data_IF_828872762883
#
_entry.id   IF_828872762883
#
_cell.length_a   1.000
_cell.length_b   1.000
_cell.length_c   1.000
_cell.angle_alpha   90.00
_cell.angle_beta   90.00
_cell.angle_gamma   90.00
#
_symmetry.space_group_name_H-M   'P 1'
#
loop_
_entity.id
_entity.type
_entity.pdbx_description
1 polymer ?
#
# COMPACT_ATOMS: atom_id res chain seq x y z
N UNK A 1 -26.06 -13.67 16.46
CA UNK A 1 -24.87 -14.46 15.49
C UNK A 1 -23.40 -15.27 16.72
N UNK A 2 -23.72 -16.13 17.20
CA UNK A 2 -22.68 -16.24 18.31
C UNK A 2 -21.57 -16.65 17.16
N UNK A 3 -20.24 -16.05 18.13
CA UNK A 3 -19.20 -16.30 17.24
C UNK A 3 -18.71 -14.97 16.82
N UNK A 4 -20.16 -14.01 16.02
CA UNK A 4 -19.00 -13.06 15.29
C UNK A 4 -18.24 -12.46 15.89
N UNK A 5 -18.75 -11.45 16.95
CA UNK A 5 -17.33 -10.72 17.49
C UNK A 5 -16.15 -11.29 17.73
N UNK A 6 -15.65 -12.29 18.01
CA UNK A 6 -14.11 -13.08 17.40
C UNK A 6 -14.14 -12.57 16.19
N UNK A 7 -15.15 -13.16 15.02
CA UNK A 7 -14.70 -13.76 13.77
C UNK A 7 -13.95 -11.68 13.15
N UNK A 8 -15.15 -10.83 13.48
CA UNK A 8 -14.83 -9.44 13.26
C UNK A 8 -13.81 -8.66 14.13
N UNK A 9 -13.47 -8.79 15.41
CA UNK A 9 -12.06 -8.40 15.91
C UNK A 9 -10.86 -9.02 15.02
N UNK A 10 -10.77 -10.35 14.96
CA UNK A 10 -9.87 -11.11 14.53
C UNK A 10 -9.41 -10.66 12.90
N UNK A 11 -10.65 -10.44 11.93
CA UNK A 11 -10.67 -9.89 10.63
C UNK A 11 -10.29 -8.29 10.68
N UNK A 12 -10.78 -7.48 11.49
CA UNK A 12 -10.18 -6.43 11.54
C UNK A 12 -8.73 -5.80 12.34
N UNK A 13 -8.30 -6.29 13.16
CA UNK A 13 -6.90 -6.22 14.02
C UNK A 13 -5.61 -6.85 12.75
N UNK A 14 -6.40 -7.83 12.06
CA UNK A 14 -5.28 -8.15 11.15
C UNK A 14 -5.44 -7.57 9.39
N UNK A 15 -6.09 -6.56 9.35
CA UNK A 15 -6.59 -5.69 8.30
C UNK A 15 -6.16 -4.52 8.44
N UNK A 16 -6.54 -3.50 10.00
CA UNK A 16 -5.19 -2.45 10.60
C UNK A 16 -4.07 -2.64 10.76
N UNK A 17 -3.87 -4.27 11.73
CA UNK A 17 -2.04 -4.39 11.38
C UNK A 17 -1.50 -4.28 9.70
N UNK A 18 -2.38 -4.92 8.51
CA UNK A 18 -1.78 -4.78 7.19
C UNK A 18 -1.48 -3.20 6.98
N UNK A 19 -2.72 -2.65 6.90
CA UNK A 19 -2.35 -1.06 6.76
C UNK A 19 -1.60 -0.01 7.14
N UNK A 20 -1.33 -0.42 8.80
CA UNK A 20 -0.53 0.11 9.47
C UNK A 20 0.96 -0.46 8.93
N UNK A 21 1.10 -1.68 8.56
CA UNK A 21 2.42 -2.06 8.30
C UNK A 21 2.83 -1.45 6.91
N UNK A 22 1.80 -1.18 5.88
CA UNK A 22 2.02 -0.33 4.97
C UNK A 22 2.21 1.08 5.25
N UNK A 23 1.83 1.17 5.81
CA UNK A 23 2.31 3.18 6.58
C UNK A 23 1.21 3.81 6.70
N UNK A 24 -0.19 3.29 6.81
CA UNK A 24 -1.29 4.10 6.72
C UNK A 24 -1.72 4.85 7.98
N UNK A 25 -2.09 5.87 8.16
CA UNK A 25 -2.26 6.16 9.42
C UNK A 25 -3.23 5.54 10.09
N UNK A 26 -3.73 4.81 11.12
CA UNK A 26 -5.06 4.67 11.26
C UNK A 26 -4.85 4.55 13.25
N UNK A 27 -5.98 4.73 13.52
CA UNK A 27 -6.23 4.47 15.17
C UNK A 27 -5.72 3.11 16.33
N UNK A 28 -5.50 2.23 15.28
CA UNK A 28 -5.11 0.97 15.95
C UNK A 28 -4.24 0.40 16.24
N UNK A 29 -4.22 0.38 17.83
CA UNK A 29 -3.20 0.09 18.26
C UNK A 29 -2.43 -1.24 18.47
N UNK A 30 -3.62 -2.37 19.08
CA UNK A 30 -2.69 -3.76 18.96
C UNK A 30 -4.17 -4.63 18.96
N UNK A 31 -4.39 -5.53 19.02
CA UNK A 31 -5.61 -6.81 19.47
C UNK A 31 -5.31 -6.64 20.92
N UNK A 32 -7.02 -6.63 21.68
CA UNK A 32 -6.78 -6.79 23.24
C UNK A 32 -7.96 -8.55 23.48
N UNK A 33 -7.39 -9.13 23.23
CA UNK A 33 -7.92 -10.88 23.23
C UNK A 33 -9.17 -11.04 22.52
N UNK A 34 -9.88 -12.08 22.26
CA UNK A 34 -10.37 -12.54 21.04
C UNK A 34 -11.63 -11.78 20.77
N UNK A 35 -11.97 -10.76 21.50
CA UNK A 35 -13.44 -9.51 21.06
C UNK A 35 -13.12 -8.04 21.14
N UNK A 36 -11.58 -7.88 21.43
CA UNK A 36 -11.67 -6.17 21.62
C UNK A 36 -10.12 -5.95 21.13
N UNK A 37 -10.05 -4.90 20.50
CA UNK A 37 -8.64 -4.47 20.46
C UNK A 37 -8.18 -3.09 21.42
N UNK A 38 -7.40 -2.53 21.14
CA UNK A 38 -6.74 -1.13 21.90
C UNK A 38 -6.56 -0.13 20.11
N UNK A 39 -7.11 0.81 20.92
CA UNK A 39 -7.34 2.28 19.04
C UNK A 39 -7.14 3.39 20.53
N UNK A 40 -5.96 4.58 19.35
CA UNK A 40 -6.88 5.95 20.18
C UNK A 40 -7.78 5.72 19.81
N UNK A 41 -7.93 7.05 20.97
CA UNK A 41 -9.37 7.62 21.25
C UNK A 41 -9.28 8.99 20.11
N UNK A 42 -10.56 8.83 19.05
CA UNK A 42 -11.28 9.37 18.32
C UNK A 42 -12.41 9.85 18.32
N UNK A 43 -12.68 11.71 17.87
CA UNK A 43 -13.35 12.29 18.00
C UNK A 43 -13.84 12.12 16.36
N UNK A 44 -14.94 10.95 16.04
CA UNK A 44 -15.46 10.41 14.68
C UNK A 44 -16.29 11.28 13.71
N UNK A 45 -15.49 11.10 12.52
CA UNK A 45 -16.12 12.27 11.66
C UNK A 45 -17.30 11.57 11.27
N UNK A 46 -18.76 12.19 10.48
CA UNK A 46 -19.60 11.21 10.51
C UNK A 46 -20.05 10.95 9.16
N UNK A 47 -19.09 10.80 8.73
CA UNK A 47 -19.31 10.56 7.27
C UNK A 47 -18.73 9.13 6.53
N UNK A 48 -19.23 8.42 5.63
CA UNK A 48 -19.01 7.45 5.60
C UNK A 48 -18.13 7.28 4.16
N UNK A 49 -17.78 6.74 4.08
CA UNK A 49 -16.39 6.74 2.47
C UNK A 49 -16.92 6.05 2.01
N UNK A 50 -17.08 5.65 0.84
CA UNK A 50 -17.36 4.44 0.23
C UNK A 50 -16.35 4.68 -1.00
N UNK A 51 -15.93 3.53 -1.25
CA UNK A 51 -15.02 3.12 -2.95
C UNK A 51 -15.87 1.91 -3.71
N UNK A 52 -15.59 2.04 -4.87
CA UNK A 52 -16.11 0.93 -5.89
C UNK A 52 -14.98 1.15 -6.69
N UNK A 53 -14.92 -0.42 -7.06
CA UNK A 53 -13.70 -1.21 -8.46
C UNK A 53 -15.11 -1.71 -9.44
N UNK A 54 -16.14 -1.90 -9.35
CA UNK A 54 -17.48 -2.36 -10.12
C UNK A 54 -18.87 -1.74 -9.68
N UNK A 55 -19.60 -1.55 -10.26
CA UNK A 55 -20.69 -1.39 -9.97
C UNK A 55 -21.79 -1.76 -9.62
N UNK A 56 -22.43 -2.15 -8.08
CA UNK A 56 -23.43 -2.48 -7.77
C UNK A 56 -24.12 -2.53 -6.87
N UNK A 57 -24.90 -2.97 -6.40
CA UNK A 57 -25.54 -2.71 -4.92
C UNK A 57 -26.48 -0.88 -4.93
N UNK A 58 -26.48 0.13 -4.21
CA UNK A 58 -26.98 0.74 -4.22
C UNK A 58 -26.73 2.20 -5.15
N UNK A 59 -25.40 1.83 -5.78
CA UNK A 59 -25.12 2.52 -6.81
C UNK A 59 -25.89 2.12 -8.26
N UNK A 60 -25.89 0.91 -8.48
CA UNK A 60 -27.32 0.76 -9.83
C UNK A 60 -28.46 1.27 -9.57
N UNK A 61 -29.07 1.53 -8.30
CA UNK A 61 -30.21 2.03 -8.12
C UNK A 61 -30.15 3.53 -8.02
N UNK A 62 -29.37 4.60 -7.54
CA UNK A 62 -29.36 5.93 -7.70
C UNK A 62 -28.59 5.77 -9.10
N UNK A 63 -27.88 4.99 -9.90
CA UNK A 63 -27.79 5.61 -11.64
C UNK A 63 -28.54 4.49 -12.55
N UNK A 64 -29.88 4.35 -12.62
CA UNK A 64 -30.51 3.68 -13.73
C UNK A 64 -29.85 3.93 -15.00
N UNK A 65 -29.69 2.53 -15.65
CA UNK A 65 -28.98 2.62 -17.28
C UNK A 65 -27.60 2.06 -16.83
N UNK A 66 -26.98 2.43 -15.28
CA UNK A 66 -25.50 1.20 -15.51
C UNK A 66 -25.86 0.09 -15.36
N UNK A 67 -25.07 -0.58 -16.39
CA UNK A 67 -25.42 -2.60 -15.49
C UNK A 67 -24.33 -2.82 -14.43
N UNK A 68 -24.56 -3.64 -13.94
CA UNK A 68 -23.65 -4.71 -12.78
C UNK A 68 -22.50 -5.16 -13.29
N UNK A 69 -21.54 -4.80 -13.11
CA UNK A 69 -20.14 -5.44 -13.72
C UNK A 69 -19.23 -3.89 -13.83
N UNK A 70 -20.45 -2.90 -14.51
CA UNK A 70 -19.11 -2.12 -14.67
C UNK A 70 -18.35 -1.58 -13.95
N UNK A 71 -16.72 -1.36 -14.77
CA UNK A 71 -15.60 -0.99 -14.12
C UNK A 71 -15.20 0.59 -14.19
N UNK A 72 -14.62 0.82 -12.83
CA UNK A 72 -14.35 2.69 -12.55
C UNK A 72 -12.89 2.11 -12.62
N UNK A 73 -12.70 2.93 -13.21
CA UNK A 73 -10.61 3.59 -13.46
C UNK A 73 -10.65 4.62 -13.13
N UNK A 74 -10.05 5.78 -12.54
CA UNK A 74 -9.92 5.34 -10.94
C UNK A 74 -11.09 4.62 -10.13
N UNK A 75 -10.81 4.21 -8.96
CA UNK A 75 -12.03 3.73 -8.57
C UNK A 75 -12.96 4.85 -8.07
N UNK A 76 -14.43 4.86 -8.01
CA UNK A 76 -15.53 5.72 -7.69
C UNK A 76 -15.71 5.64 -6.30
N UNK A 77 -15.33 7.34 -5.59
CA UNK A 77 -15.10 7.72 -4.92
C UNK A 77 -16.81 7.76 -4.33
N UNK A 78 -17.41 7.81 -3.30
CA UNK A 78 -18.75 8.51 -2.40
C UNK A 78 -18.87 8.97 -1.48
N UNK A 79 -19.23 9.78 -0.54
CA UNK A 79 -19.49 10.14 0.49
C UNK A 79 -21.20 10.28 1.37
N UNK A 80 -21.05 9.92 2.01
CA UNK A 80 -22.92 9.73 2.86
C UNK A 80 -22.63 9.99 4.00
N UNK A 81 -23.15 11.18 4.66
CA UNK A 81 -23.32 11.54 6.19
C UNK A 81 -24.49 10.65 6.95
N UNK A 82 -23.84 10.33 7.90
CA UNK A 82 -24.30 9.27 9.25
C UNK A 82 -25.86 9.67 9.50
N UNK A 83 -26.30 9.02 9.43
CA UNK A 83 -28.27 9.68 9.47
C UNK A 83 -29.04 8.44 9.54
N UNK A 84 -29.35 7.82 10.22
CA UNK A 84 -30.05 5.97 10.59
C UNK A 84 -31.52 6.59 10.10
N UNK A 85 -32.03 8.02 10.48
CA UNK A 85 -33.31 8.40 10.54
C UNK A 85 -33.55 8.62 8.93
N UNK A 86 -32.72 8.83 8.04
CA UNK A 86 -32.78 9.61 6.59
C UNK A 86 -32.09 8.29 5.74
N UNK A 87 -31.49 6.97 6.34
CA UNK A 87 -30.88 6.09 5.26
C UNK A 87 -29.74 6.80 4.93
N UNK A 88 -28.64 7.15 5.37
CA UNK A 88 -27.31 7.80 5.41
C UNK A 88 -27.38 8.81 3.79
N UNK A 89 -27.88 9.89 3.59
CA UNK A 89 -27.61 10.59 2.71
C UNK A 89 -26.64 10.82 1.93
N UNK A 90 -26.16 10.50 0.24
CA UNK A 90 -25.04 10.92 -0.45
C UNK A 90 -24.87 12.78 -0.14
N UNK A 91 -23.92 12.74 0.41
CA UNK A 91 -23.62 14.35 0.18
C UNK A 91 -22.36 14.40 -0.54
N UNK A 92 -22.35 15.63 -0.92
CA UNK A 92 -21.65 16.66 -2.14
C UNK A 92 -20.11 16.87 -1.52
N UNK A 93 -18.72 16.71 -2.17
CA UNK A 93 -18.26 17.53 -1.85
C UNK A 93 -18.02 18.64 -1.56
N UNK A 94 -19.33 19.77 -1.84
CA UNK A 94 -19.58 21.27 -1.09
C UNK A 94 -20.62 20.52 -0.16
N UNK A 95 -20.92 19.78 -0.29
CA UNK A 95 -21.73 19.81 1.17
C UNK A 95 -21.07 19.26 2.54
N UNK A 96 -20.03 18.53 1.94
CA UNK A 96 -19.25 18.38 3.31
C UNK A 96 -18.57 19.87 3.47
N UNK A 97 -18.14 20.59 2.35
CA UNK A 97 -17.13 21.99 2.69
C UNK A 97 -18.23 22.87 3.54
N UNK A 98 -19.55 22.86 2.65
CA UNK A 98 -20.16 23.89 3.89
C UNK A 98 -20.29 23.37 5.04
N UNK A 99 -20.56 22.64 5.58
CA UNK A 99 -20.83 21.66 6.92
C UNK A 99 -19.96 22.42 7.61
N UNK A 100 -18.83 22.85 7.65
CA UNK A 100 -18.04 23.61 8.64
C UNK A 100 -17.68 22.22 10.29
N UNK A 101 -17.74 21.32 9.82
CA UNK A 101 -17.79 20.27 10.78
C UNK A 101 -16.45 20.27 11.71
N UNK A 102 -16.42 20.33 13.30
CA UNK A 102 -15.17 20.63 14.00
C UNK A 102 -15.44 19.52 14.98
N UNK A 103 -14.23 18.41 14.58
CA UNK A 103 -14.08 17.60 15.84
C UNK A 103 -12.43 17.28 16.76
N UNK A 104 -12.79 17.57 17.27
CA UNK A 104 -11.21 16.99 18.35
C UNK A 104 -10.38 18.49 17.77
N UNK A 105 -10.69 19.81 18.17
CA UNK A 105 -10.39 20.55 17.74
C UNK A 105 -9.80 21.15 16.61
N UNK A 106 -10.43 19.86 15.12
CA UNK A 106 -9.84 20.38 13.69
C UNK A 106 -11.40 20.37 13.10
N UNK A 107 -11.36 21.69 12.22
CA UNK A 107 -12.37 22.00 11.07
C UNK A 107 -11.95 20.93 10.10
N UNK A 108 -13.13 20.66 9.88
CA UNK A 108 -12.75 19.78 8.46
C UNK A 108 -13.03 20.70 7.06
N UNK A 109 -11.93 21.35 7.02
CA UNK A 109 -12.34 22.01 5.60
C UNK A 109 -11.97 21.26 3.72
N UNK A 110 -11.53 21.68 3.03
CA UNK A 110 -10.65 21.38 1.97
C UNK A 110 -9.71 20.41 2.05
N UNK A 111 -8.82 20.91 2.84
CA UNK A 111 -7.26 20.28 2.58
C UNK A 111 -8.19 19.02 3.72
N UNK A 112 -8.77 18.69 4.65
CA UNK A 112 -8.70 17.41 5.34
C UNK A 112 -10.02 16.50 4.86
N UNK A 113 -10.84 16.88 3.70
CA UNK A 113 -11.20 16.60 2.89
C UNK A 113 -10.64 15.86 1.79
N UNK A 114 -9.97 16.43 1.32
CA UNK A 114 -8.47 15.75 0.13
C UNK A 114 -7.88 14.73 0.55
N UNK A 115 -7.69 14.89 1.75
CA UNK A 115 -6.44 13.83 2.65
C UNK A 115 -7.59 12.54 2.92
N UNK A 116 -9.17 12.84 3.52
CA UNK A 116 -9.78 11.78 3.30
C UNK A 116 -9.84 10.92 1.99
N UNK A 117 -10.35 11.28 1.27
CA UNK A 117 -10.41 11.58 -0.02
C UNK A 117 -8.99 10.39 -1.23
N UNK A 118 -8.18 11.33 -0.54
CA UNK A 118 -6.88 10.24 -1.34
C UNK A 118 -6.61 9.04 -0.49
N UNK A 119 -6.61 9.62 1.24
CA UNK A 119 -6.35 8.08 1.50
C UNK A 119 -7.22 6.99 1.60
N UNK A 120 -8.92 7.19 1.56
CA UNK A 120 -9.79 6.01 1.33
C UNK A 120 -9.98 5.85 -0.37
N UNK A 121 -9.26 5.61 -1.26
CA UNK A 121 -8.99 5.09 -2.45
C UNK A 121 -7.33 4.60 -2.64
N UNK A 122 -6.43 4.88 -1.73
CA UNK A 122 -5.39 4.07 -1.08
C UNK A 122 -5.48 2.87 -0.61
N UNK A 123 -6.54 3.03 0.36
CA UNK A 123 -6.97 2.04 1.51
C UNK A 123 -7.28 1.23 0.46
N UNK A 124 -8.49 1.39 -0.55
CA UNK A 124 -9.03 0.59 -0.89
C UNK A 124 -8.07 -0.47 -2.24
N UNK A 125 -7.19 0.65 -2.73
CA UNK A 125 -6.45 0.00 -3.88
C UNK A 125 -5.55 -1.10 -2.91
N UNK A 126 -4.94 -0.96 -1.87
CA UNK A 126 -4.41 -1.86 -0.69
C UNK A 126 -4.93 -3.07 -0.85
N UNK A 127 -5.81 -2.97 -0.30
CA UNK A 127 -6.50 -4.29 -0.13
C UNK A 127 -7.44 -4.90 -1.06
N UNK A 128 -7.54 -4.51 -2.04
CA UNK A 128 -8.18 -4.97 -3.77
C UNK A 128 -6.75 -5.72 -4.06
N UNK A 129 -5.66 -5.16 -3.30
CA UNK A 129 -3.88 -5.77 -4.66
C UNK A 129 -3.99 -6.80 -3.38
N UNK A 130 -3.95 -6.87 -2.14
CA UNK A 130 -4.05 -7.88 -1.50
C UNK A 130 -4.95 -9.02 -1.42
N UNK A 131 -6.17 -8.64 -1.23
CA UNK A 131 -7.31 -9.74 -1.68
C UNK A 131 -7.00 -10.27 -3.34
N UNK A 132 -6.33 -9.37 -4.18
CA UNK A 132 -6.54 -10.16 -5.58
C UNK A 132 -5.17 -11.25 -5.41
N UNK A 133 -4.15 -11.02 -4.17
CA UNK A 133 -3.12 -12.24 -4.19
C UNK A 133 -3.94 -13.84 -3.96
N UNK A 134 -4.50 -13.66 -3.25
CA UNK A 134 -5.83 -14.63 -2.77
C UNK A 134 -7.02 -14.52 -3.98
N UNK A 135 -6.44 -14.63 -4.94
CA UNK A 135 -7.84 -15.10 -5.74
C UNK A 135 -9.02 -14.38 -5.28
N UNK A 136 -9.40 -13.05 -5.12
CA UNK A 136 -10.11 -12.49 -4.72
C UNK A 136 -10.54 -11.37 -5.00
N UNK A 137 -11.91 -11.03 -5.68
CA UNK A 137 -12.17 -9.32 -6.33
C UNK A 137 -12.62 -8.80 -4.83
N UNK A 138 -11.93 -7.47 -5.19
CA UNK A 138 -12.53 -6.50 -3.70
C UNK A 138 -13.62 -5.96 -4.66
N UNK A 139 -14.86 -5.51 -4.58
CA UNK A 139 -15.59 -4.86 -5.03
C UNK A 139 -16.16 -3.22 -5.12
N UNK A 140 -16.00 -3.17 -3.50
CA UNK A 140 -16.09 -2.02 -3.01
C UNK A 140 -16.35 -1.72 -1.34
N UNK A 141 -15.92 -0.54 -0.91
CA UNK A 141 -15.67 -0.61 0.90
C UNK A 141 -15.91 0.54 1.01
N UNK A 142 -16.64 0.67 2.62
CA UNK A 142 -17.05 1.82 3.37
C UNK A 142 -15.79 1.67 4.64
N UNK A 143 -15.33 3.07 4.83
CA UNK A 143 -14.84 3.16 5.81
C UNK A 143 -14.85 4.58 6.19
N UNK A 144 -14.67 4.54 7.36
CA UNK A 144 -14.61 5.65 8.74
C UNK A 144 -13.04 6.72 9.22
N UNK A 145 -13.13 7.71 9.32
CA UNK A 145 -11.90 8.73 9.78
C UNK A 145 -12.49 9.54 10.77
N UNK A 146 -11.44 9.45 11.97
CA UNK A 146 -11.52 10.16 12.91
C UNK A 146 -10.44 11.04 13.48
N UNK A 147 -10.38 11.97 14.01
CA UNK A 147 -9.29 13.06 15.00
C UNK A 147 -9.37 12.87 15.73
N UNK A 148 -7.77 12.18 15.74
CA UNK A 148 -6.93 11.52 17.53
C UNK A 148 -7.28 12.89 18.43
N UNK A 149 -7.79 12.26 19.79
CA UNK A 149 -7.66 13.13 20.85
C UNK A 149 -6.39 13.36 21.26
N UNK A 150 -6.14 15.05 21.69
CA UNK A 150 -4.90 15.66 21.91
C UNK A 150 -3.88 15.47 21.00
N UNK A 151 -3.37 14.84 19.70
CA UNK A 151 -2.61 15.05 18.61
C UNK A 151 -3.24 15.81 17.47
N UNK A 152 -4.75 15.54 17.47
CA UNK A 152 -5.36 16.57 16.72
C UNK A 152 -4.91 16.16 15.09
N UNK A 153 -4.75 14.45 14.87
CA UNK A 153 -4.46 13.84 13.29
C UNK A 153 -5.12 13.02 13.26
N UNK A 154 -5.43 13.44 11.96
CA UNK A 154 -6.56 12.68 11.22
C UNK A 154 -6.12 11.01 10.95
N UNK A 155 -6.66 10.21 11.14
CA UNK A 155 -6.31 8.75 10.86
C UNK A 155 -7.92 7.76 10.72
N UNK A 156 -7.45 7.17 9.87
CA UNK A 156 -8.07 5.88 9.73
C UNK A 156 -8.94 5.29 11.03
N UNK A 157 -10.53 5.48 11.06
CA UNK A 157 -10.85 4.41 12.48
C UNK A 157 -11.93 3.42 12.55
N UNK A 158 -12.79 3.41 12.96
CA UNK A 158 -14.17 2.69 12.91
C UNK A 158 -13.53 1.44 13.10
N UNK A 159 -14.27 0.11 12.17
CA UNK A 159 -13.80 -1.10 12.04
C UNK A 159 -13.83 -1.68 10.52
N UNK A 160 -12.99 -2.19 10.23
CA UNK A 160 -13.09 -2.98 8.82
C UNK A 160 -13.06 -4.41 9.00
N UNK A 161 -14.36 -5.19 8.78
CA UNK A 161 -14.51 -6.66 8.39
C UNK A 161 -15.52 -6.56 7.77
N UNK A 162 -16.17 -8.08 7.33
CA UNK A 162 -17.00 -8.65 6.33
C UNK A 162 -18.11 -8.03 6.43
N UNK A 163 -18.73 -7.07 6.84
CA UNK A 163 -19.64 -5.75 6.81
C UNK A 163 -19.08 -4.80 6.08
N UNK A 164 -17.91 -4.32 5.96
CA UNK A 164 -17.32 -3.36 5.59
C UNK A 164 -17.23 -3.28 3.94
N UNK A 165 -16.93 -4.30 3.59
CA UNK A 165 -16.64 -4.72 1.82
C UNK A 165 -17.83 -5.35 1.14
N UNK A 166 -17.76 -5.50 -0.25
CA UNK A 166 -18.07 -6.10 -0.98
C UNK A 166 -16.50 -7.41 -1.13
N UNK A 167 -17.17 -8.86 -1.12
CA UNK A 167 -15.43 -9.65 -1.58
C UNK A 167 -16.30 -10.97 -2.52
N UNK A 168 -15.77 -11.30 -3.55
CA UNK A 168 -15.83 -12.03 -4.56
C UNK A 168 -14.58 -13.12 -4.58
N UNK A 169 -14.95 -13.85 -4.01
CA UNK A 169 -13.92 -15.23 -5.17
C UNK A 169 -14.14 -15.24 -5.93
N UNK A 170 -12.80 -15.48 -6.92
CA UNK A 170 -12.44 -15.76 -8.54
C UNK A 170 -13.84 -14.46 -9.07
N UNK A 171 -13.75 -13.44 -8.59
CA UNK A 171 -14.92 -12.46 -9.06
C UNK A 171 -15.82 -13.01 -9.41
N UNK A 172 -16.36 -13.88 -9.28
CA UNK A 172 -17.70 -14.58 -9.10
C UNK A 172 -18.97 -13.90 -7.96
N UNK A 173 -19.63 -13.46 -8.49
CA UNK A 173 -20.59 -13.01 -7.78
C UNK A 173 -21.34 -14.11 -6.76
N UNK A 174 -21.92 -15.07 -7.27
CA UNK A 174 -22.32 -16.56 -6.62
C UNK A 174 -21.78 -16.54 -5.11
N UNK A 175 -20.44 -16.43 -5.27
CA UNK A 175 -19.28 -16.62 -4.22
C UNK A 175 -19.25 -16.11 -2.94
N UNK A 176 -20.04 -14.77 -2.87
CA UNK A 176 -19.25 -14.07 -1.80
C UNK A 176 -19.52 -14.14 -1.24
N UNK A 177 -18.37 -13.81 -0.04
CA UNK A 177 -18.70 -14.07 1.22
C UNK A 177 -18.33 -12.81 2.23
N UNK A 178 -19.39 -11.72 1.72
CA UNK A 178 -19.53 -10.63 2.72
C UNK A 178 -20.95 -10.66 3.30
N UNK A 179 -21.31 -9.65 3.64
CA UNK A 179 -22.81 -9.42 4.49
C UNK A 179 -23.47 -9.51 3.48
N UNK A 180 -23.31 -9.01 2.42
CA UNK A 180 -24.45 -9.43 1.38
C UNK A 180 -25.56 -10.38 1.12
N UNK A 181 -24.78 -11.46 1.80
CA UNK A 181 -25.07 -12.77 1.61
C UNK A 181 -26.04 -12.39 2.53
N UNK A 182 -26.00 -12.46 4.06
CA UNK A 182 -27.44 -12.01 5.19
C UNK A 182 -28.09 -11.02 3.97
N UNK A 183 -27.52 -9.65 3.87
CA UNK A 183 -28.72 -8.87 3.54
C UNK A 183 -29.73 -9.16 2.22
N UNK A 184 -29.51 -10.69 1.53
CA UNK A 184 -30.08 -10.98 0.18
C UNK A 184 -31.09 -12.14 0.88
N UNK A 185 -31.09 -12.70 2.23
CA UNK A 185 -32.05 -13.52 2.69
C UNK A 185 -33.39 -12.53 2.33
N UNK A 186 -34.49 -13.64 1.93
CA UNK A 186 -35.66 -13.27 2.14
C UNK A 186 -36.58 -13.90 3.72
N UNK A 187 -35.67 -14.91 3.97
CA UNK A 187 -36.55 -15.01 5.76
C UNK A 187 -34.64 -15.46 6.02
N UNK A 188 -34.79 -15.19 7.45
CA UNK A 188 -33.36 -15.31 8.33
C UNK A 188 -33.65 -16.74 9.02
N UNK A 189 -33.53 -17.89 8.55
CA UNK A 189 -33.16 -19.13 9.16
C UNK A 189 -31.96 -19.81 9.72
N UNK A 190 -31.89 -20.21 11.09
CA UNK A 190 -30.79 -21.12 11.74
C UNK A 190 -29.73 -21.46 10.56
N UNK A 191 -30.04 -22.08 9.32
CA UNK A 191 -29.36 -22.69 8.44
C UNK A 191 -28.63 -21.45 7.98
N UNK A 192 -29.31 -20.42 7.01
CA UNK A 192 -29.16 -19.07 6.26
C UNK A 192 -28.25 -18.36 7.54
N UNK A 193 -28.07 -17.96 8.47
CA UNK A 193 -27.34 -17.69 9.90
C UNK A 193 -25.68 -18.86 9.98
N UNK A 194 -25.79 -19.81 10.07
CA UNK A 194 -24.54 -20.71 9.80
C UNK A 194 -24.13 -20.56 8.54
N UNK A 195 -24.29 -20.47 7.43
CA UNK A 195 -23.85 -20.32 6.35
C UNK A 195 -23.08 -18.75 6.15
N UNK A 196 -23.80 -17.32 6.88
CA UNK A 196 -23.34 -16.62 6.78
C UNK A 196 -22.17 -16.40 7.84
N UNK A 197 -22.48 -17.35 9.18
CA UNK A 197 -21.14 -17.87 9.72
C UNK A 197 -19.42 -17.93 9.07
N UNK A 198 -19.87 -18.84 8.71
CA UNK A 198 -18.71 -20.17 7.81
C UNK A 198 -18.24 -19.32 6.50
N UNK A 199 -18.93 -18.36 5.77
CA UNK A 199 -18.36 -17.20 5.08
C UNK A 199 -17.56 -16.47 5.86
N UNK A 200 -18.03 -16.15 6.98
CA UNK A 200 -17.25 -14.59 8.01
C UNK A 200 -15.98 -15.40 8.63
N UNK A 201 -16.03 -16.83 9.00
CA UNK A 201 -15.15 -17.78 9.08
C UNK A 201 -14.14 -17.71 8.18
N UNK A 202 -14.12 -17.61 6.63
CA UNK A 202 -13.41 -18.38 5.77
C UNK A 202 -12.65 -16.92 5.35
N UNK A 203 -13.19 -15.68 5.69
CA UNK A 203 -12.75 -14.64 5.17
C UNK A 203 -11.82 -14.24 6.64
N UNK A 204 -12.49 -14.73 7.52
CA UNK A 204 -11.08 -14.56 8.88
C UNK A 204 -10.08 -15.30 8.75
N UNK A 205 -9.79 -16.56 8.56
CA UNK A 205 -8.85 -17.01 8.24
C UNK A 205 -7.61 -16.41 6.97
N UNK A 206 -8.63 -15.89 5.61
CA UNK A 206 -8.02 -15.87 4.49
C UNK A 206 -7.21 -13.98 4.75
N UNK A 207 -7.40 -13.25 5.40
CA UNK A 207 -6.80 -12.57 5.91
C UNK A 207 -5.54 -12.62 6.61
N UNK A 208 -5.27 -13.73 7.14
CA UNK A 208 -4.24 -13.61 8.09
C UNK A 208 -2.77 -14.08 6.86
N UNK A 209 -3.51 -14.16 5.46
CA UNK A 209 -2.52 -14.64 4.59
C UNK A 209 -2.47 -13.39 3.73
N UNK A 210 -2.83 -12.22 4.48
CA UNK A 210 -2.60 -10.51 2.95
C UNK A 210 -1.79 -10.12 3.90
N UNK A 211 -1.02 -10.39 4.82
CA UNK A 211 0.28 -9.49 5.71
C UNK A 211 1.30 -10.44 5.91
N UNK A 212 1.94 -11.09 4.44
CA UNK A 212 2.92 -11.86 4.15
C UNK A 212 4.00 -11.08 4.08
N UNK A 213 5.87 -11.37 4.79
CA UNK A 213 6.43 -10.42 4.20
C UNK A 213 6.91 -10.97 2.90
N UNK A 214 7.50 -9.80 2.11
CA UNK A 214 8.26 -10.01 0.77
C UNK A 214 9.39 -11.14 0.73
N UNK A 215 9.25 -12.04 0.01
CA UNK A 215 10.33 -12.53 -0.42
C UNK A 215 11.08 -12.13 -0.91
N UNK A 216 11.27 -11.19 -1.99
CA UNK A 216 12.09 -10.38 -2.64
C UNK A 216 13.33 -9.79 -1.98
N UNK A 217 14.53 -9.64 -2.63
CA UNK A 217 15.33 -9.23 -2.14
C UNK A 217 16.22 -7.98 -3.30
N UNK A 218 17.10 -7.18 -2.40
CA UNK A 218 18.17 -6.45 -3.38
C UNK A 218 19.30 -6.25 -2.88
N UNK A 219 20.53 -6.85 -4.01
CA UNK A 219 21.66 -7.01 -3.48
C UNK A 219 22.49 -6.12 -4.13
N UNK A 220 23.23 -5.30 -3.62
CA UNK A 220 23.73 -4.56 -3.63
C UNK A 220 25.52 -4.52 -4.12
N UNK A 221 26.02 -4.62 -5.11
CA UNK A 221 27.20 -5.12 -5.60
C UNK A 221 28.18 -3.83 -5.81
N UNK A 222 29.49 -3.57 -4.67
CA UNK A 222 30.10 -2.58 -4.77
C UNK A 222 31.07 -2.64 -5.14
N UNK A 223 31.73 -1.99 -5.87
CA UNK A 223 33.37 -2.40 -6.45
C UNK A 223 34.28 -1.91 -5.49
N UNK A 224 34.47 -1.35 -4.66
CA UNK A 224 34.99 -0.73 -3.47
C UNK A 224 34.43 -0.76 -1.89
N UNK A 225 35.14 -0.71 -1.17
CA UNK A 225 34.31 -0.69 0.23
C UNK A 225 34.48 0.80 0.56
N UNK A 226 35.03 1.95 -0.23
CA UNK A 226 34.92 3.27 0.33
C UNK A 226 33.74 3.32 -0.12
N UNK A 227 32.69 2.96 -1.14
CA UNK A 227 31.81 3.36 -1.53
C UNK A 227 30.43 2.56 -0.45
N UNK A 228 30.53 2.59 0.96
CA UNK A 228 30.04 1.66 2.25
C UNK A 228 28.37 2.91 2.06
N UNK A 229 28.86 4.17 2.36
CA UNK A 229 27.72 5.22 2.42
C UNK A 229 26.68 5.19 2.20
N UNK A 230 27.08 4.81 0.65
CA UNK A 230 26.02 4.96 -0.71
C UNK A 230 25.04 3.31 -0.50
N UNK A 231 25.87 2.25 -0.29
CA UNK A 231 25.61 1.15 0.29
C UNK A 231 24.58 1.07 1.09
N UNK A 232 24.62 1.92 2.40
CA UNK A 232 24.03 2.17 3.67
C UNK A 232 22.75 2.64 3.40
N UNK A 233 22.46 3.82 2.65
CA UNK A 233 21.52 4.49 2.42
C UNK A 233 20.82 3.49 1.79
N UNK A 234 20.90 2.64 0.73
CA UNK A 234 20.42 1.99 -0.13
C UNK A 234 19.59 0.82 0.85
N UNK A 235 20.48 -0.11 1.75
CA UNK A 235 19.55 -0.78 2.60
C UNK A 235 19.07 0.07 3.61
N UNK A 236 19.10 1.09 3.96
CA UNK A 236 17.74 1.89 5.27
C UNK A 236 16.40 2.11 4.30
N UNK A 237 16.29 2.47 2.99
CA UNK A 237 15.22 2.44 2.53
C UNK A 237 14.80 1.07 2.21
N UNK A 238 15.19 -0.24 1.34
CA UNK A 238 14.87 -1.33 1.45
C UNK A 238 14.35 -1.79 2.61
N UNK A 239 15.47 -1.60 4.15
CA UNK A 239 14.58 -1.56 5.30
C UNK A 239 13.58 -1.02 6.07
N UNK A 240 12.77 -0.03 5.58
CA UNK A 240 11.68 0.81 5.24
C UNK A 240 11.00 0.27 5.08
N UNK A 241 11.01 -0.55 3.36
CA UNK A 241 9.92 -1.42 2.88
C UNK A 241 10.28 -2.91 3.13
N UNK A 242 10.65 -2.86 3.99
CA UNK A 242 11.15 -4.60 4.84
C UNK A 242 11.21 -5.67 3.36
N UNK A 243 11.97 -4.78 2.37
CA UNK A 243 12.82 -5.89 1.66
C UNK A 243 14.10 -6.26 2.06
N UNK A 244 14.61 -7.52 1.98
CA UNK A 244 15.87 -7.57 2.77
C UNK A 244 17.31 -7.21 1.94
N UNK A 245 18.12 -6.64 1.97
CA UNK A 245 19.21 -5.75 1.35
C UNK A 245 20.59 -6.36 1.64
N UNK A 246 20.98 -6.95 0.87
CA UNK A 246 22.69 -7.51 1.18
C UNK A 246 23.45 -6.65 0.69
N UNK A 247 24.84 -5.76 1.22
CA UNK A 247 26.13 -5.64 0.35
C UNK A 247 27.07 -6.46 0.22
N UNK A 248 27.56 -6.55 -0.82
CA UNK A 248 28.49 -7.18 -1.33
C UNK A 248 29.78 -6.72 -1.96
N UNK A 249 31.15 -6.76 -1.78
CA UNK A 249 32.50 -5.61 -2.50
C UNK A 249 32.62 -6.70 -3.12
N UNK A 250 32.94 -6.24 -4.59
CA UNK A 250 33.81 -7.35 -5.99
C UNK A 250 34.07 -6.00 -6.87
N UNK A 251 34.47 -6.41 -7.66
CA UNK A 251 35.48 -5.45 -8.62
C UNK A 251 35.45 -6.27 -10.15
N UNK A 252 34.29 -5.99 -11.21
CA UNK A 252 34.49 -6.96 -12.44
C UNK A 252 35.96 -6.48 -13.05
N UNK A 253 36.73 -5.65 -12.65
CA UNK A 253 38.16 -4.94 -13.67
C UNK A 253 39.03 -5.86 -11.98
N UNK A 254 38.96 -6.18 -11.46
CA UNK A 254 40.04 -6.42 -10.25
C UNK A 254 39.48 -8.17 -9.94
N UNK A 255 38.75 -8.63 -10.01
CA UNK A 255 38.05 -9.73 -9.04
C UNK A 255 36.72 -10.44 -10.42
N UNK A 256 37.11 -10.43 -11.31
CA UNK A 256 35.99 -10.61 -12.57
C UNK A 256 35.58 -12.02 -12.10
N UNK A 257 35.94 -13.05 -12.27
CA UNK A 257 35.80 -14.36 -11.59
C UNK A 257 35.03 -14.76 -10.47
N UNK A 258 35.42 -13.75 -9.07
CA UNK A 258 34.63 -13.90 -7.87
C UNK A 258 33.05 -12.93 -7.99
N UNK A 259 33.09 -11.70 -9.19
CA UNK A 259 32.27 -11.35 -9.33
C UNK A 259 31.13 -12.05 -9.79
N UNK A 260 31.79 -12.80 -10.89
CA UNK A 260 30.56 -14.14 -11.47
C UNK A 260 30.47 -15.11 -10.16
N UNK A 261 31.26 -15.77 -9.51
CA UNK A 261 30.56 -16.96 -8.43
C UNK A 261 29.80 -16.06 -7.04
N UNK A 262 29.71 -14.70 -7.34
CA UNK A 262 28.89 -14.15 -5.95
C UNK A 262 27.24 -13.65 -6.98
N UNK A 263 27.95 -13.28 -8.03
CA UNK A 263 26.21 -13.27 -8.94
C UNK A 263 25.68 -15.09 -9.24
N UNK A 264 25.98 -15.99 -9.58
CA UNK A 264 25.67 -17.14 -9.41
C UNK A 264 25.28 -17.92 -7.98
N UNK A 265 26.16 -17.50 -6.96
CA UNK A 265 25.06 -17.61 -5.64
C UNK A 265 23.29 -17.00 -5.53
N UNK A 266 23.48 -15.85 -6.07
CA UNK A 266 22.31 -15.01 -5.98
C UNK A 266 21.02 -15.74 -6.89
N UNK A 267 21.79 -16.19 -8.61
CA UNK A 267 20.83 -16.82 -9.27
C UNK A 267 20.70 -18.12 -9.13
N UNK A 268 21.38 -19.04 -8.23
CA UNK A 268 20.73 -20.58 -7.86
C UNK A 268 19.87 -20.53 -6.65
N UNK A 269 19.55 -19.57 -5.52
CA UNK A 269 18.46 -19.57 -4.66
C UNK A 269 17.67 -19.53 -4.59
N UNK A 270 16.86 -19.04 -6.01
CA UNK A 270 15.55 -19.19 -6.62
C UNK A 270 14.52 -17.81 -5.86
N UNK A 271 15.34 -17.19 -5.34
CA UNK A 271 14.92 -15.88 -4.41
C UNK A 271 15.38 -14.77 -5.41
N UNK A 272 13.61 -14.07 -5.52
CA UNK A 272 13.90 -12.83 -6.60
C UNK A 272 14.35 -12.01 -5.84
N UNK A 273 15.18 -11.72 -6.87
CA UNK A 273 16.94 -10.20 -6.66
C UNK A 273 16.47 -9.22 -7.63
N UNK A 274 16.65 -8.27 -7.60
CA UNK A 274 17.20 -6.86 -8.16
C UNK A 274 19.05 -6.85 -7.87
N UNK A 275 19.81 -6.87 -8.72
CA UNK A 275 20.78 -6.37 -8.73
C UNK A 275 21.22 -4.87 -8.30
N UNK A 276 22.06 -3.96 -7.50
CA UNK A 276 22.30 -2.66 -7.83
C UNK A 276 23.75 -2.90 -7.66
N UNK A 277 24.64 -1.76 -8.74
CA UNK A 277 25.38 -1.85 -8.76
C UNK A 277 26.11 -0.33 -7.95
N UNK A 278 27.40 -0.78 -7.25
CA UNK A 278 28.06 1.28 -7.05
C UNK A 278 29.50 0.32 -7.38
N UNK A 279 29.61 1.24 -8.61
CA UNK A 279 31.19 1.68 -8.98
C UNK A 279 31.08 3.17 -9.28
N UNK A 280 32.35 3.95 -8.75
CA UNK A 280 32.87 5.18 -9.10
C UNK A 280 33.86 5.15 -10.34
N UNK A 281 34.35 6.12 -10.93
CA UNK A 281 34.81 6.74 -12.11
C UNK A 281 34.40 5.54 -13.62
N UNK A 282 35.33 4.65 -14.62
CA UNK A 282 34.59 3.89 -15.14
C UNK A 282 33.36 2.55 -14.97
N UNK A 283 32.38 2.78 -14.28
CA UNK A 283 31.41 1.69 -14.11
C UNK A 283 31.62 0.37 -15.38
N UNK A 284 32.35 -0.55 -14.79
CA UNK A 284 32.37 -1.70 -15.17
C UNK A 284 31.47 -3.08 -15.00
N UNK A 285 31.74 -2.69 -13.34
CA UNK A 285 30.58 -3.66 -12.76
C UNK A 285 29.45 -4.05 -13.21
N UNK A 286 28.12 -2.79 -12.98
CA UNK A 286 27.05 -2.91 -13.92
C UNK A 286 26.40 -3.48 -14.81
N UNK A 287 27.74 -3.10 -16.34
CA UNK A 287 27.50 -3.81 -17.61
C UNK A 287 27.83 -5.52 -17.41
N UNK A 288 29.08 -5.48 -16.72
CA UNK A 288 29.29 -6.52 -16.71
C UNK A 288 28.22 -8.01 -15.57
N UNK A 289 27.68 -7.52 -14.59
CA UNK A 289 26.66 -8.36 -14.16
C UNK A 289 25.48 -8.14 -15.36
N UNK A 290 25.15 -6.87 -16.18
CA UNK A 290 23.96 -6.98 -17.07
C UNK A 290 23.67 -8.17 -18.14
N UNK A 291 25.20 -8.25 -18.78
CA UNK A 291 25.63 -8.90 -19.69
C UNK A 291 25.68 -10.54 -19.05
N UNK A 292 25.86 -10.79 -17.65
CA UNK A 292 25.68 -12.11 -17.30
C UNK A 292 24.91 -12.77 -17.14
N UNK A 293 23.58 -11.86 -16.09
CA UNK A 293 22.41 -12.55 -15.68
C UNK A 293 21.18 -11.94 -16.31
N UNK A 294 19.75 -12.74 -15.94
CA UNK A 294 18.47 -12.28 -16.17
C UNK A 294 17.66 -11.38 -15.38
N UNK A 295 18.26 -10.97 -14.22
CA UNK A 295 18.18 -10.49 -13.34
C UNK A 295 18.38 -9.11 -13.44
N UNK A 296 17.42 -8.09 -12.86
CA UNK A 296 17.56 -6.56 -13.29
C UNK A 296 18.28 -5.98 -12.59
N UNK A 297 19.63 -5.45 -13.44
CA UNK A 297 20.81 -4.21 -12.64
C UNK A 297 20.48 -3.08 -12.94
N UNK A 298 20.59 -2.61 -11.88
CA UNK A 298 20.37 -0.98 -11.52
C UNK A 298 22.01 -0.57 -11.33
N UNK A 299 22.40 0.42 -12.46
CA UNK A 299 23.70 1.34 -11.77
C UNK A 299 22.90 2.55 -11.02
N UNK A 300 23.86 2.44 -9.71
CA UNK A 300 23.79 4.03 -8.74
C UNK A 300 25.07 3.95 -8.42
N UNK A 301 25.34 5.05 -9.94
CA UNK A 301 26.90 4.71 -9.10
C UNK A 301 27.42 6.28 -8.53
N UNK A 302 28.39 6.23 -7.85
CA UNK A 302 28.25 7.34 -6.39
C UNK A 302 29.41 8.49 -7.57
N UNK A 303 28.60 9.33 -7.95
CA UNK A 303 29.20 10.85 -8.90
C UNK A 303 29.40 11.53 -7.67
N UNK A 304 30.40 12.79 -7.87
CA UNK A 304 30.69 13.83 -7.54
C UNK A 304 30.18 14.92 -8.76
N UNK A 305 30.54 15.93 -7.91
CA UNK A 305 30.85 17.31 -8.39
C UNK A 305 31.45 17.43 -9.79
N UNK A 306 33.04 17.09 -9.10
CA UNK A 306 34.56 17.08 -9.69
C UNK A 306 34.15 16.33 -11.18
N UNK A 307 33.71 15.03 -11.23
CA UNK A 307 34.00 13.82 -12.22
C UNK A 307 32.76 13.56 -12.65
N UNK A 308 31.81 13.76 -12.28
CA UNK A 308 30.31 12.15 -12.32
C UNK A 308 29.84 12.87 -13.38
N UNK A 309 29.99 14.01 -14.11
CA UNK A 309 29.50 14.66 -15.57
C UNK A 309 30.22 13.38 -16.59
N UNK A 310 31.46 13.25 -16.43
CA UNK A 310 32.28 12.36 -17.15
C UNK A 310 31.81 10.72 -16.67
N UNK A 311 32.27 10.64 -15.91
CA UNK A 311 31.85 9.26 -14.97
C UNK A 311 30.47 8.44 -15.19
N UNK A 312 29.39 9.57 -15.40
CA UNK A 312 28.24 8.69 -15.42
C UNK A 312 27.94 8.25 -16.93
N UNK A 313 28.82 8.52 -18.04
CA UNK A 313 28.41 8.19 -19.19
C UNK A 313 28.78 6.53 -19.29
N UNK A 314 29.62 5.95 -18.30
CA UNK A 314 30.39 4.47 -18.37
C UNK A 314 28.75 3.70 -17.54
N UNK A 315 27.61 4.23 -17.38
CA UNK A 315 26.80 3.54 -17.01
C UNK A 315 25.48 3.41 -17.66
N UNK A 316 25.69 4.87 -18.85
CA UNK A 316 24.56 5.12 -19.64
C UNK A 316 24.93 4.58 -20.94
N UNK A 317 25.89 4.68 -21.64
CA UNK A 317 25.97 4.16 -23.30
C UNK A 317 26.77 2.73 -22.78
N UNK A 318 26.34 1.70 -23.34
CA UNK A 318 26.66 0.89 -23.09
C UNK A 318 26.55 -0.38 -24.45
N UNK A 319 27.27 -1.59 -25.53
CA UNK A 319 26.94 -2.24 -26.30
C UNK A 319 25.77 -2.62 -26.03
N UNK A 320 25.33 -3.29 -27.50
CA UNK A 320 23.67 -3.77 -27.77
C UNK A 320 23.95 -4.93 -27.13
N UNK A 321 22.45 -5.14 -26.15
CA UNK A 321 22.44 -6.93 -25.77
C UNK A 321 22.06 -6.26 -24.01
N UNK A 322 22.75 -5.20 -23.65
CA UNK A 322 22.48 -5.02 -22.23
C UNK A 322 21.25 -4.21 -21.96
N UNK A 323 20.41 -4.63 -21.06
CA UNK A 323 19.09 -4.18 -20.59
C UNK A 323 19.26 -3.67 -18.84
N UNK A 324 20.91 -2.77 -18.68
CA UNK A 324 21.51 -1.91 -17.12
C UNK A 324 20.70 -0.93 -17.52
N UNK A 325 20.00 -0.41 -16.19
CA UNK A 325 19.35 0.62 -15.76
C UNK A 325 19.78 1.80 -15.43
N UNK A 326 20.04 3.06 -15.14
CA UNK A 326 20.75 3.77 -14.56
C UNK A 326 20.42 4.58 -13.37
N UNK A 327 19.98 4.56 -11.91
CA UNK A 327 19.28 5.63 -11.18
C UNK A 327 21.04 6.39 -10.54
N UNK A 328 20.68 7.79 -10.43
CA UNK A 328 21.57 8.43 -9.61
C UNK A 328 21.83 8.11 -8.38
N UNK A 329 20.34 8.29 -7.60
CA UNK A 329 20.44 8.54 -6.13
C UNK A 329 19.98 7.52 -5.47
N UNK A 330 20.63 7.35 -4.53
CA UNK A 330 20.42 5.76 -3.90
C UNK A 330 18.71 6.14 -3.37
N UNK A 331 18.44 6.66 -2.72
CA UNK A 331 16.91 6.41 -2.37
C UNK A 331 16.75 5.96 -3.95
N UNK A 332 16.29 6.56 -4.76
CA UNK A 332 16.00 6.53 -6.03
C UNK A 332 16.19 5.30 -6.56
N UNK A 333 17.51 4.91 -6.41
CA UNK A 333 17.95 3.09 -6.84
C UNK A 333 17.75 2.25 -5.79
N UNK A 334 17.02 2.37 -4.84
CA UNK A 334 16.12 1.70 -3.45
C UNK A 334 14.62 1.44 -4.41
N UNK A 335 14.17 2.49 -4.79
CA UNK A 335 12.48 2.99 -4.55
C UNK A 335 12.37 2.04 -6.33
N UNK A 336 12.91 2.40 -7.06
CA UNK A 336 13.13 1.46 -8.42
C UNK A 336 13.18 -0.02 -8.32
N UNK A 337 14.20 -0.37 -7.51
CA UNK A 337 14.60 -2.10 -7.07
C UNK A 337 12.98 -2.39 -6.39
N UNK A 338 12.78 -1.90 -5.28
CA UNK A 338 11.33 -1.84 -4.82
C UNK A 338 9.76 -1.71 -6.09
N UNK A 339 9.67 -1.42 -6.90
CA UNK A 339 8.86 -0.91 -7.71
C UNK A 339 8.80 -2.41 -8.16
N UNK A 340 10.06 -2.77 -9.02
CA UNK A 340 10.23 -3.93 -9.79
C UNK A 340 9.64 -4.83 -8.91
N UNK A 341 9.90 -5.66 -7.26
CA UNK A 341 9.50 -6.02 -6.72
C UNK A 341 7.94 -6.25 -6.68
N UNK A 342 7.27 -5.01 -6.54
CA UNK A 342 6.19 -4.86 -5.98
C UNK A 342 5.39 -5.36 -7.26
N UNK A 343 5.81 -5.31 -8.40
CA UNK A 343 4.77 -6.30 -9.59
C UNK A 343 4.33 -7.54 -9.03
N UNK A 344 5.15 -8.67 -8.10
CA UNK A 344 4.79 -9.86 -7.50
C UNK A 344 4.58 -9.68 -6.19
N UNK A 345 4.86 -8.67 -5.75
CA UNK A 345 5.10 -8.73 -3.35
C UNK A 345 3.78 -7.42 -3.41
N UNK A 346 2.98 -7.56 -3.28
CA UNK A 346 1.75 -6.26 -2.97
C UNK A 346 1.84 -6.15 -1.54
N UNK A 347 2.78 -6.57 -0.47
CA UNK A 347 3.09 -5.54 0.91
C UNK A 347 4.41 -4.49 0.04
N UNK A 348 4.88 -5.17 -0.81
CA UNK A 348 6.54 -4.03 -1.51
C UNK A 348 5.38 -3.11 -1.43
N UNK A 349 4.15 -3.26 -2.61
CA UNK A 349 3.56 -2.16 -4.03
C UNK A 349 2.31 -1.38 -2.26
N UNK A 350 2.08 -1.71 -1.31
CA UNK A 350 1.02 -1.19 -0.78
C UNK A 350 1.93 -0.53 0.40
N UNK A 351 3.20 -0.54 0.80
CA UNK A 351 4.03 0.27 1.18
C UNK A 351 4.93 1.37 0.11
N UNK A 352 4.55 1.58 -0.87
CA UNK A 352 5.04 2.17 -1.95
C UNK A 352 3.90 3.15 -2.48
N UNK A 353 2.83 2.62 -2.07
CA UNK A 353 1.17 3.50 -2.48
C UNK A 353 0.85 4.37 -0.96
N UNK A 354 1.40 3.49 0.09
CA UNK A 354 1.30 4.65 1.10
C UNK A 354 2.25 5.91 1.22
N UNK A 355 3.72 5.20 0.55
CA UNK A 355 5.00 6.45 0.77
C UNK A 355 4.31 7.87 -0.34
N UNK A 356 3.45 7.31 -1.42
CA UNK A 356 3.34 8.14 -2.16
C UNK A 356 1.96 9.52 -1.22
N UNK A 357 1.06 8.57 -0.65
CA UNK A 357 0.35 9.54 0.30
C UNK A 357 0.70 10.47 1.14
N UNK A 358 1.47 9.79 1.86
CA UNK A 358 2.36 10.38 2.89
C UNK A 358 3.31 11.50 2.18
N UNK A 359 3.73 11.02 1.21
CA UNK A 359 4.34 12.76 0.94
C UNK A 359 3.28 13.43 0.34
N UNK A 360 2.39 13.19 -0.49
CA UNK A 360 1.46 14.14 -1.12
C UNK A 360 0.74 14.77 0.28
N UNK A 361 0.51 14.09 1.64
CA UNK A 361 -0.73 14.68 2.81
C UNK A 361 0.40 15.81 2.92
N UNK A 362 2.07 15.56 3.79
CA UNK A 362 3.09 15.84 4.41
C UNK A 362 2.96 17.35 3.29
N UNK A 363 2.57 17.09 1.79
CA UNK A 363 2.83 18.76 1.19
C UNK A 363 1.58 19.73 1.34
N UNK A 364 0.29 19.17 1.63
CA UNK A 364 -0.69 19.93 1.71
C UNK A 364 -0.77 20.04 3.46
N UNK A 365 -0.18 19.96 4.32
CA UNK A 365 -0.13 19.91 5.56
C UNK A 365 0.90 21.02 6.07
N UNK A 366 2.32 21.21 5.05
CA UNK A 366 3.32 22.35 4.94
C UNK A 366 2.78 23.40 4.16
N UNK A 367 2.11 23.39 3.26
CA UNK A 367 1.25 24.39 2.85
C UNK A 367 0.08 24.89 3.68
N UNK A 368 -0.86 24.00 4.26
CA UNK A 368 -1.38 24.83 5.55
C UNK A 368 -0.71 25.70 6.30
N UNK A 369 -0.02 24.83 7.31
CA UNK A 369 1.30 25.70 7.75
C UNK A 369 1.46 26.92 7.22
N UNK A 370 2.14 26.76 6.23
CA UNK A 370 2.46 28.10 5.82
C UNK A 370 1.53 29.17 5.86
N UNK A 371 0.43 29.03 5.22
CA UNK A 371 -0.95 29.80 5.22
C UNK A 371 -1.25 30.56 6.08
N UNK A 372 -1.62 29.36 7.02
CA UNK A 372 -2.06 30.00 8.77
C UNK A 372 -0.85 31.36 9.18
N UNK A 373 0.53 31.01 9.06
CA UNK A 373 1.15 31.79 9.47
C UNK A 373 1.64 33.12 8.71
N UNK A 374 1.09 32.88 7.43
CA UNK A 374 1.13 34.18 6.74
C UNK A 374 0.21 34.92 6.81
N UNK A 375 -1.09 34.88 7.36
CA UNK A 375 -2.45 35.58 7.74
C UNK A 375 -2.69 36.31 9.04
N UNK A 376 -1.64 36.73 9.58
CA UNK A 376 -1.29 37.84 10.43
C UNK A 376 -1.61 39.42 10.09
#
# INVERSE_FOLDING_TARGET
MEGKAKISNSTAATVFKLLKDAGIRTHFIKQHGERSFIALKCHMIPLEWVTRRIATGSFLKRNPGVEEGYRFNPPKLETFYKDDANHDPQWTYEQCVAAKMTFGGVTIGPDELNIMEKMTVTIFEILERAWSSQNCSLIDMKIEFGIVDQTEELVLADIIDSDSWRLWPSGDKRLMKDKQVYRNLQEVTSEALDTVKRNFEWVAEKVQLLNIKPRGRVVVFMGSSSDSQQGDKIVSICKSLDIACELRVTSAHKQTDQTMRLLAEYEGDGIPTVLIAIAGRSNGLGPVLAGNTVLPVINCPPLTPDWGAQDVWSSLRMPSGLGCATVTEPEGAALAAAQILALTEHMVWARLRARQLNTWTGLIESDKKLRTANTV
#
